data_IF_819904496509
#
_entry.id   IF_819904496509
#
_cell.length_a   1.000
_cell.length_b   1.000
_cell.length_c   1.000
_cell.angle_alpha   90.00
_cell.angle_beta   90.00
_cell.angle_gamma   90.00
#
_symmetry.space_group_name_H-M   'P 1'
#
loop_
_entity.id
_entity.type
_entity.pdbx_description
1 polymer ?
#
# COMPACT_ATOMS: atom_id res chain seq x y z
N UNK A 1 7.54 -6.33 2.63
CA UNK A 1 7.22 -6.38 1.23
C UNK A 1 6.24 -5.71 0.70
N UNK A 2 6.44 -5.74 -0.65
CA UNK A 2 5.64 -4.24 -1.07
C UNK A 2 3.68 -4.43 -1.14
N UNK A 3 3.22 -3.56 -0.81
CA UNK A 3 1.93 -3.54 -1.23
C UNK A 3 1.09 -4.32 -2.19
N UNK A 4 1.69 -3.82 -3.40
CA UNK A 4 1.58 -4.22 -4.78
C UNK A 4 1.79 -6.10 -5.41
N UNK A 5 2.52 -6.45 -4.30
CA UNK A 5 3.15 -7.47 -4.53
C UNK A 5 1.72 -8.69 -3.41
N UNK A 6 1.48 -7.83 -2.10
CA UNK A 6 0.64 -8.30 -1.39
C UNK A 6 -0.72 -9.24 -1.89
N UNK A 7 -1.04 -7.76 -2.86
CA UNK A 7 -2.19 -7.93 -3.27
C UNK A 7 -2.55 -9.03 -4.12
N UNK A 8 -1.19 -9.17 -5.48
CA UNK A 8 -0.96 -10.07 -6.68
C UNK A 8 -1.41 -10.95 -5.75
N UNK A 9 -0.06 -11.90 -4.79
CA UNK A 9 -0.24 -13.17 -4.38
C UNK A 9 -1.43 -13.37 -3.39
N UNK A 10 -2.41 -12.60 -3.14
CA UNK A 10 -3.65 -13.30 -2.33
C UNK A 10 -4.49 -13.15 -3.45
N UNK A 11 -4.50 -12.65 -5.00
CA UNK A 11 -5.65 -12.59 -5.28
C UNK A 11 -6.49 -11.25 -4.78
N UNK A 12 -6.05 -10.31 -4.58
CA UNK A 12 -6.64 -8.76 -4.11
C UNK A 12 -6.88 -8.24 -4.71
N UNK A 13 -7.89 -7.84 -5.48
CA UNK A 13 -8.24 -6.16 -6.41
C UNK A 13 -8.07 -5.17 -5.15
N UNK A 14 -7.72 -4.37 -5.92
CA UNK A 14 -7.32 -2.75 -5.88
C UNK A 14 -8.69 -2.31 -4.82
N UNK A 15 -10.12 -2.38 -5.79
CA UNK A 15 -11.03 -1.92 -5.37
C UNK A 15 -11.35 -2.77 -4.22
N UNK A 16 -11.07 -3.97 -4.01
CA UNK A 16 -11.76 -4.49 -2.86
C UNK A 16 -11.20 -4.55 -1.46
N UNK A 17 -9.86 -3.99 -1.71
CA UNK A 17 -8.80 -3.96 -0.89
C UNK A 17 -9.02 -2.33 -0.48
N UNK A 18 -9.40 -1.70 -0.93
CA UNK A 18 -9.64 0.03 -0.52
C UNK A 18 -10.66 0.00 0.14
N UNK A 19 -11.85 -0.76 -0.26
CA UNK A 19 -12.64 -0.42 0.65
C UNK A 19 -12.63 -1.60 2.16
N UNK A 20 -11.73 -2.30 2.41
CA UNK A 20 -11.28 -3.03 3.51
C UNK A 20 -10.62 -2.00 4.46
N UNK A 21 -9.55 -1.03 3.78
CA UNK A 21 -8.75 -0.08 4.35
C UNK A 21 -9.87 1.01 4.35
N UNK A 22 -11.10 1.14 4.32
CA UNK A 22 -11.72 2.51 4.18
C UNK A 22 -10.97 3.55 3.33
N UNK A 23 -10.29 3.58 2.23
CA UNK A 23 -10.05 4.34 1.71
C UNK A 23 -10.57 4.62 0.04
N UNK A 24 -9.81 5.91 -0.52
CA UNK A 24 -9.80 5.97 -2.24
C UNK A 24 -9.83 5.02 -3.18
N UNK A 25 -10.66 4.34 -3.69
CA UNK A 25 -9.39 3.86 -5.43
C UNK A 25 -8.62 4.41 -5.71
N UNK A 26 -8.88 5.60 -6.26
CA UNK A 26 -8.05 6.41 -6.42
C UNK A 26 -6.44 6.54 -6.20
N UNK A 27 -6.91 6.95 -4.81
CA UNK A 27 -6.08 6.94 -3.24
C UNK A 27 -4.92 6.00 -3.65
N UNK A 28 -5.56 4.92 -3.28
CA UNK A 28 -4.95 3.37 -2.40
C UNK A 28 -4.19 3.48 -4.08
N UNK A 29 -4.48 3.36 -5.34
CA UNK A 29 -3.89 3.12 -6.89
C UNK A 29 -2.38 4.11 -6.68
N UNK A 30 -2.78 4.69 -5.96
CA UNK A 30 -1.72 6.42 -6.20
C UNK A 30 -0.36 5.27 -5.31
N UNK A 31 -1.42 5.05 -3.80
CA UNK A 31 -0.07 4.07 -3.09
C UNK A 31 0.69 3.32 -3.20
N UNK A 32 -0.34 2.75 -3.84
CA UNK A 32 0.44 1.11 -4.64
C UNK A 32 1.70 1.80 -5.74
N UNK A 33 1.41 2.56 -6.51
CA UNK A 33 2.64 2.83 -7.59
C UNK A 33 2.87 3.51 -7.27
N UNK A 34 3.58 3.77 -5.77
CA UNK A 34 4.23 4.77 -5.16
C UNK A 34 4.33 6.03 -5.15
N UNK A 35 3.39 6.71 -5.82
CA UNK A 35 3.11 8.12 -6.20
C UNK A 35 2.46 9.30 -5.01
N UNK A 36 1.88 8.59 -3.81
CA UNK A 36 1.22 9.19 -3.05
C UNK A 36 1.81 8.38 -1.52
N UNK A 37 2.43 9.05 -0.40
CA UNK A 37 2.60 8.65 0.64
C UNK A 37 1.36 8.53 1.85
N UNK A 38 0.68 7.19 2.18
CA UNK A 38 -0.11 7.45 3.42
C UNK A 38 -0.63 7.90 4.26
N UNK A 39 -1.26 8.87 4.86
CA UNK A 39 -1.04 9.17 6.49
C UNK A 39 -0.84 8.29 7.16
N UNK A 40 -0.36 8.32 8.22
CA UNK A 40 -0.15 7.51 9.28
C UNK A 40 -1.23 6.58 9.66
N UNK A 41 -2.33 6.84 9.82
CA UNK A 41 -3.43 6.17 10.11
C UNK A 41 -4.18 5.28 9.33
N UNK A 42 -3.81 5.57 8.21
CA UNK A 42 -4.12 5.16 6.79
C UNK A 42 -2.63 3.72 6.77
N UNK A 43 -1.46 4.22 6.80
CA UNK A 43 -0.79 3.27 7.05
C UNK A 43 -0.53 2.24 7.79
N UNK A 44 -0.62 2.46 9.10
CA UNK A 44 -1.61 1.15 10.25
C UNK A 44 -2.96 0.55 9.90
N UNK A 45 -3.66 0.79 9.12
CA UNK A 45 -5.06 0.25 8.35
C UNK A 45 -4.95 -0.26 7.55
N UNK A 46 -3.87 -0.69 7.00
CA UNK A 46 -3.37 -1.26 6.01
C UNK A 46 -2.35 -1.99 6.23
N UNK A 47 -1.59 -1.97 7.24
CA UNK A 47 -0.40 -3.14 8.02
C UNK A 47 -1.39 -3.97 8.40
N UNK A 48 -2.49 -3.21 9.10
CA UNK A 48 -3.38 -4.26 10.03
C UNK A 48 -4.41 -5.28 9.16
N UNK A 49 -5.19 -4.87 8.07
CA UNK A 49 -5.75 -5.24 7.16
C UNK A 49 -4.56 -6.59 6.43
N UNK A 50 -3.17 -6.25 6.54
CA UNK A 50 -2.07 -7.42 5.48
C UNK A 50 -1.71 -8.16 6.53
N UNK A 51 -2.38 -7.82 7.92
CA UNK A 51 -1.75 -8.80 9.16
C UNK A 51 -0.17 -8.99 9.18
N UNK A 52 0.32 -7.77 9.13
CA UNK A 52 1.56 -7.62 9.38
C UNK A 52 2.73 -7.51 7.96
N UNK A 53 1.79 -8.12 7.14
CA UNK A 53 3.10 -8.40 6.20
C UNK A 53 3.60 -7.11 5.35
N UNK A 54 2.87 -5.98 5.17
CA UNK A 54 3.11 -4.88 4.74
C UNK A 54 3.02 -4.12 5.96
N UNK A 55 4.29 -3.41 6.16
CA UNK A 55 4.83 -2.35 7.23
C UNK A 55 4.56 -1.04 7.47
N UNK A 56 4.22 -0.71 8.42
CA UNK A 56 4.13 1.08 8.22
C UNK A 56 4.95 1.86 7.83
N UNK A 57 6.23 1.32 8.33
CA UNK A 57 7.70 2.07 7.84
C UNK A 57 7.53 1.89 6.51
N UNK A 58 7.63 0.46 6.05
CA UNK A 58 7.61 0.27 4.47
C UNK A 58 6.57 1.31 3.46
N UNK A 59 5.35 1.55 4.19
CA UNK A 59 4.48 2.39 3.73
C UNK A 59 4.59 3.77 3.62
N UNK A 60 5.72 4.09 4.56
CA UNK A 60 5.67 5.88 4.81
C UNK A 60 7.01 6.12 4.11
N UNK A 61 8.19 4.64 4.26
CA UNK A 61 9.21 5.13 3.78
C UNK A 61 9.96 4.19 2.81
N UNK A 62 9.06 4.39 1.60
CA UNK A 62 9.22 3.10 0.53
C UNK A 62 11.21 3.05 0.35
N UNK A 63 12.00 1.92 0.50
CA UNK A 63 13.07 2.72 0.12
C UNK A 63 13.03 1.99 -1.38
N UNK A 64 13.53 3.47 -2.44
CA UNK A 64 13.27 2.92 -3.74
C UNK A 64 13.86 2.35 -4.51
N UNK A 65 13.21 0.40 -4.66
CA UNK A 65 13.58 0.04 -5.66
C UNK A 65 12.98 0.91 -7.12
N UNK A 66 12.44 2.05 -7.62
CA UNK A 66 12.45 3.05 -8.32
C UNK A 66 12.47 4.43 -7.94
N UNK A 67 13.19 4.78 -7.24
CA UNK A 67 13.97 6.31 -7.13
C UNK A 67 15.49 6.67 -7.52
N UNK A 68 15.48 5.83 -8.87
CA UNK A 68 17.49 6.01 -9.34
C UNK A 68 16.61 5.88 -10.94
N UNK A 69 15.76 6.50 -11.43
CA UNK A 69 15.75 6.99 -12.98
C UNK A 69 15.32 8.11 -12.92
N UNK A 70 15.86 8.49 -13.55
CA UNK A 70 16.10 10.52 -14.17
C UNK A 70 16.02 11.73 -13.18
#
# INVERSE_FOLDING_TARGET
MQINEYLKNNNISQVAFSKTVKTGHIYLNAIVRGRRTPSPPLALRISEATGGAVTVMELLFPTTKGAINT
#
